data_IF_173747752393
#
_entry.id   IF_173747752393
#
_cell.length_a   1.000
_cell.length_b   1.000
_cell.length_c   1.000
_cell.angle_alpha   90.00
_cell.angle_beta   90.00
_cell.angle_gamma   90.00
#
_symmetry.space_group_name_H-M   'P 1'
#
loop_
_entity.id
_entity.type
_entity.pdbx_description
1 polymer ?
#
# COMPACT_ATOMS: atom_id res chain seq x y z
N UNK A 1 2.59 2.91 -22.06
CA UNK A 1 3.88 2.80 -21.22
C UNK A 1 4.76 3.28 -22.48
N UNK A 2 5.39 2.27 -23.83
CA UNK A 2 5.86 2.38 -24.52
C UNK A 2 6.70 3.98 -25.01
N UNK A 3 5.44 4.98 -25.34
CA UNK A 3 5.53 6.41 -25.62
C UNK A 3 5.64 7.01 -24.75
N UNK A 4 5.83 7.02 -23.99
CA UNK A 4 6.81 7.98 -22.21
C UNK A 4 7.68 8.44 -22.73
N UNK A 5 7.89 9.81 -22.51
CA UNK A 5 9.81 10.17 -22.29
C UNK A 5 10.48 9.20 -21.12
N UNK A 6 11.83 9.23 -22.06
CA UNK A 6 12.54 8.33 -21.26
C UNK A 6 12.99 9.26 -19.83
N UNK A 7 12.79 10.31 -19.51
CA UNK A 7 12.97 10.94 -17.81
C UNK A 7 11.96 10.68 -17.07
N UNK A 8 10.31 11.16 -17.86
CA UNK A 8 9.58 10.40 -16.69
C UNK A 8 9.12 9.18 -16.57
N UNK A 9 9.99 8.05 -17.06
CA UNK A 9 9.87 6.78 -16.65
C UNK A 9 11.17 6.35 -15.79
N UNK A 10 12.18 7.12 -15.11
CA UNK A 10 12.42 8.05 -14.05
C UNK A 10 12.06 7.50 -12.75
N UNK A 11 10.47 8.44 -13.13
CA UNK A 11 10.21 8.84 -11.90
C UNK A 11 8.86 7.08 -11.80
N UNK A 12 9.74 6.64 -12.02
CA UNK A 12 8.55 5.01 -11.94
C UNK A 12 9.34 4.17 -11.46
N UNK A 13 8.45 3.12 -11.13
CA UNK A 13 9.68 1.70 -10.56
C UNK A 13 9.76 0.99 -12.20
N UNK A 14 11.12 0.18 -12.50
CA UNK A 14 11.82 -0.09 -13.36
C UNK A 14 10.06 -0.93 -13.91
N UNK A 15 9.99 -1.20 -15.29
CA UNK A 15 9.20 -1.52 -16.13
C UNK A 15 9.64 -2.93 -16.68
N UNK A 16 9.14 -3.44 -17.15
CA UNK A 16 7.42 -4.18 -16.57
C UNK A 16 7.14 -4.43 -14.75
N UNK A 17 6.55 -3.67 -14.52
CA UNK A 17 6.66 -4.13 -12.72
C UNK A 17 5.53 -5.45 -13.06
N UNK A 18 5.98 -6.16 -11.19
CA UNK A 18 5.03 -7.59 -11.37
C UNK A 18 3.49 -6.82 -11.01
N UNK A 19 2.64 -7.58 -11.45
CA UNK A 19 1.19 -7.49 -10.86
C UNK A 19 0.45 -9.02 -10.79
N UNK A 20 -0.24 -9.41 -9.64
CA UNK A 20 -1.40 -9.77 -9.29
C UNK A 20 -2.45 -9.77 -9.31
N UNK A 21 -3.64 -10.02 -10.06
CA UNK A 21 -4.66 -9.29 -9.88
C UNK A 21 -5.58 -10.35 -8.68
N UNK A 22 -5.38 -11.25 -8.52
CA UNK A 22 -5.37 -12.05 -7.96
C UNK A 22 -5.68 -11.75 -6.55
N UNK A 23 -4.94 -10.85 -5.56
CA UNK A 23 -4.22 -9.93 -4.43
C UNK A 23 -5.66 -9.75 -4.13
N UNK A 24 -6.35 -10.20 -3.00
CA UNK A 24 -7.22 -9.35 -1.54
C UNK A 24 -7.52 -8.11 -1.89
N UNK A 25 -6.95 -6.84 -1.75
CA UNK A 25 -6.78 -6.13 -2.03
C UNK A 25 -7.15 -5.01 -3.74
N UNK A 26 -6.78 -5.79 -4.58
CA UNK A 26 -7.28 -5.34 -6.00
C UNK A 26 -8.38 -5.86 -6.57
N UNK A 27 -8.50 -7.25 -5.71
CA UNK A 27 -10.55 -8.03 -6.05
C UNK A 27 -11.37 -6.32 -5.53
N UNK A 28 -11.01 -6.45 -4.26
CA UNK A 28 -12.26 -5.34 -3.16
C UNK A 28 -11.76 -4.13 -4.00
N UNK A 29 -10.97 -3.78 -4.93
CA UNK A 29 -10.52 -2.43 -5.39
C UNK A 29 -11.54 -2.53 -6.93
N UNK A 30 -11.76 -3.94 -7.45
CA UNK A 30 -12.46 -3.79 -8.72
C UNK A 30 -14.33 -4.12 -8.11
N UNK A 31 -14.28 -4.49 -6.91
CA UNK A 31 -15.92 -4.82 -6.46
C UNK A 31 -16.56 -3.09 -6.13
N UNK A 32 -15.58 -2.30 -5.18
CA UNK A 32 -15.89 -0.98 -4.92
C UNK A 32 -16.59 -0.07 -5.47
N UNK A 33 -16.03 0.37 -6.75
CA UNK A 33 -15.96 0.62 -7.86
C UNK A 33 -16.61 0.36 -8.96
N UNK A 34 -17.89 -0.37 -9.54
CA UNK A 34 -18.23 -0.62 -10.45
C UNK A 34 -18.65 0.25 -11.17
N UNK A 35 -17.85 0.06 -12.53
CA UNK A 35 -18.17 1.13 -13.54
C UNK A 35 -17.01 2.24 -13.79
N UNK A 36 -16.19 2.54 -12.36
CA UNK A 36 -15.28 3.88 -13.04
C UNK A 36 -13.86 2.69 -12.82
N UNK A 37 -13.25 2.92 -14.01
CA UNK A 37 -11.74 2.56 -14.22
C UNK A 37 -11.85 1.04 -14.32
N UNK A 38 -12.35 0.25 -14.27
CA UNK A 38 -12.39 -0.92 -14.98
C UNK A 38 -11.22 -2.01 -13.96
N UNK A 39 -10.59 -2.46 -15.09
CA UNK A 39 -9.34 -3.54 -14.54
C UNK A 39 -8.19 -2.50 -15.13
N UNK A 40 -8.50 -1.36 -14.86
CA UNK A 40 -7.19 -0.63 -14.96
C UNK A 40 -7.13 0.17 -14.10
N UNK A 41 -8.02 0.26 -12.97
CA UNK A 41 -7.83 0.83 -11.58
C UNK A 41 -7.27 0.43 -10.62
N UNK A 42 -6.90 -1.52 -10.71
CA UNK A 42 -5.93 -1.85 -9.61
C UNK A 42 -4.31 -2.27 -10.54
N UNK A 43 -4.53 -1.84 -11.70
CA UNK A 43 -3.53 -1.75 -12.52
C UNK A 43 -2.72 -0.57 -12.15
N UNK A 44 -3.61 0.70 -12.25
CA UNK A 44 -2.79 2.55 -11.71
C UNK A 44 -2.73 2.02 -10.40
N UNK A 45 -3.10 1.29 -9.52
CA UNK A 45 -2.74 0.96 -7.78
C UNK A 45 -1.32 0.70 -7.85
N UNK A 46 -1.05 -0.39 -8.47
CA UNK A 46 -0.25 -1.60 -8.56
C UNK A 46 1.12 -0.30 -9.36
N UNK A 47 0.68 0.31 -10.17
CA UNK A 47 2.07 0.98 -9.92
C UNK A 47 2.35 2.12 -9.67
N UNK A 48 1.38 2.66 -8.59
CA UNK A 48 1.57 3.37 -7.65
C UNK A 48 2.93 2.51 -6.49
N UNK A 49 2.10 1.75 -6.02
CA UNK A 49 2.55 0.99 -4.90
C UNK A 49 4.25 0.40 -5.20
N UNK A 50 4.50 -0.26 -6.58
CA UNK A 50 5.51 -0.42 -7.10
C UNK A 50 6.47 0.40 -7.01
N UNK A 51 6.21 1.69 -7.04
CA UNK A 51 7.04 2.87 -7.96
C UNK A 51 7.55 3.57 -6.39
N UNK A 52 6.18 3.20 -5.10
CA UNK A 52 6.70 3.33 -3.78
C UNK A 52 7.41 2.77 -3.25
N UNK A 53 7.75 1.10 -3.52
CA UNK A 53 8.50 0.53 -2.85
C UNK A 53 9.87 0.53 -3.63
N UNK A 54 9.93 0.95 -4.48
CA UNK A 54 11.17 0.67 -5.61
C UNK A 54 12.28 2.02 -4.74
N UNK A 55 11.45 3.40 -4.66
CA UNK A 55 11.86 4.56 -4.09
C UNK A 55 12.37 4.32 -2.53
N UNK A 56 11.24 3.69 -2.04
CA UNK A 56 11.93 3.37 -0.13
C UNK A 56 13.23 2.61 -0.25
N UNK A 57 13.20 1.71 -1.10
CA UNK A 57 14.54 0.67 -1.59
C UNK A 57 15.69 1.62 -1.90
N UNK A 58 15.08 2.15 -2.89
CA UNK A 58 16.20 3.39 -3.36
C UNK A 58 17.00 3.88 -2.71
N UNK A 59 15.93 4.38 -1.53
CA UNK A 59 16.51 5.73 -0.54
C UNK A 59 16.75 4.86 0.89
N UNK A 60 16.82 3.27 1.10
CA UNK A 60 16.81 2.80 2.11
C UNK A 60 18.61 2.91 2.77
N UNK A 61 19.13 3.11 3.40
CA UNK A 61 20.28 3.42 4.18
C UNK A 61 20.11 1.94 5.72
N UNK A 62 21.06 0.96 4.99
CA UNK A 62 21.53 0.18 5.73
C UNK A 62 21.93 0.38 7.07
N UNK A 63 21.44 0.01 8.03
CA UNK A 63 21.41 0.11 9.61
C UNK A 63 20.14 1.39 9.70
N UNK A 64 19.64 2.16 9.03
CA UNK A 64 18.93 3.19 9.51
C UNK A 64 17.40 2.57 9.69
N UNK A 65 16.46 3.07 10.24
CA UNK A 65 15.06 3.16 10.10
C UNK A 65 14.58 4.24 9.22
N UNK A 66 13.65 3.82 8.17
CA UNK A 66 12.82 4.44 7.31
C UNK A 66 11.47 4.43 7.54
N UNK A 67 10.73 5.48 7.21
CA UNK A 67 9.56 5.38 7.16
C UNK A 67 9.32 6.25 6.54
N UNK A 68 7.74 5.46 6.03
CA UNK A 68 6.83 6.10 4.73
C UNK A 68 5.47 6.29 5.21
N UNK A 69 5.18 7.47 4.76
CA UNK A 69 3.77 7.67 4.83
C UNK A 69 2.97 7.45 3.45
N UNK A 70 2.24 6.81 3.63
CA UNK A 70 0.58 6.38 2.83
C UNK A 70 -0.27 6.29 3.18
N UNK A 71 -1.54 6.80 2.81
CA UNK A 71 -2.81 6.15 2.73
C UNK A 71 -2.95 4.43 3.17
N UNK A 72 -3.92 4.39 4.22
CA UNK A 72 -4.02 2.41 4.60
C UNK A 72 -4.24 1.90 3.34
N UNK A 73 -4.93 2.25 2.28
CA UNK A 73 -4.83 0.59 1.20
C UNK A 73 -3.68 0.68 0.36
N UNK A 74 -2.36 1.32 0.87
CA UNK A 74 -1.27 1.24 0.21
C UNK A 74 -0.18 0.30 1.51
N UNK A 75 -0.59 -0.45 2.04
CA UNK A 75 0.28 -1.17 2.90
C UNK A 75 -0.66 -2.28 4.29
N UNK A 76 -2.02 -1.70 3.95
CA UNK A 76 -2.85 -2.96 4.98
C UNK A 76 -2.72 -4.08 4.26
N UNK A 77 -3.55 -4.83 5.56
CA UNK A 77 -3.24 -6.50 4.83
C UNK A 77 -2.19 -7.23 4.47
N UNK A 78 -0.74 -6.48 4.99
CA UNK A 78 0.41 -6.70 4.30
C UNK A 78 0.46 -6.96 2.82
N UNK A 79 -0.13 -5.87 1.61
CA UNK A 79 -0.50 -5.92 0.37
C UNK A 79 0.11 -4.79 -0.04
N UNK A 80 -0.06 -4.35 -1.02
CA UNK A 80 0.40 -2.86 -1.67
C UNK A 80 1.68 -2.70 -2.11
N UNK A 81 2.33 -1.72 -1.13
CA UNK A 81 3.84 -1.70 -1.73
C UNK A 81 4.48 -2.51 -0.65
N UNK A 82 4.33 -3.25 0.65
CA UNK A 82 4.89 -3.83 1.74
C UNK A 82 4.83 -5.60 0.17
N UNK A 83 4.15 -5.79 -0.23
CA UNK A 83 4.39 -6.89 -1.24
C UNK A 83 5.01 -6.49 -1.51
N UNK A 84 5.37 -5.49 -2.76
CA UNK A 84 6.66 -5.23 -3.51
C UNK A 84 7.96 -5.23 -2.46
N UNK A 85 7.82 -4.75 -1.48
CA UNK A 85 9.50 -4.78 -0.57
C UNK A 85 9.73 -6.20 -0.23
N UNK A 86 8.75 -6.90 0.43
CA UNK A 86 9.09 -8.14 0.25
C UNK A 86 9.24 -9.18 -0.46
N UNK A 87 9.05 -8.89 -1.60
CA UNK A 87 9.38 -9.63 -3.32
C UNK A 87 10.54 -9.19 -3.18
N UNK A 88 11.19 -7.86 -3.77
CA UNK A 88 12.50 -7.42 -3.81
C UNK A 88 13.70 -7.69 -3.02
N UNK A 89 13.50 -7.69 -1.37
CA UNK A 89 14.07 -7.62 -0.08
C UNK A 89 13.54 -8.29 0.88
N UNK A 90 13.11 -9.61 1.00
CA UNK A 90 12.82 -10.66 1.77
C UNK A 90 13.63 -10.30 2.86
N UNK A 91 14.77 -10.07 2.76
CA UNK A 91 15.67 -10.23 4.38
C UNK A 91 15.10 -9.17 5.08
N UNK A 92 14.91 -8.04 4.79
CA UNK A 92 14.63 -6.56 5.53
C UNK A 92 13.62 -6.97 6.09
N UNK A 93 13.51 -6.29 7.74
CA UNK A 93 12.74 -5.97 8.95
C UNK A 93 11.82 -4.63 8.11
N UNK A 94 10.42 -5.67 8.06
CA UNK A 94 9.49 -4.42 8.10
C UNK A 94 8.20 -4.67 8.95
N UNK A 95 7.35 -3.63 9.04
CA UNK A 95 6.36 -3.04 10.08
C UNK A 95 5.75 -2.30 9.23
N UNK A 96 4.19 -2.22 9.56
CA UNK A 96 3.00 -2.06 8.85
C UNK A 96 2.15 -1.13 10.40
N UNK A 97 1.93 0.00 10.05
CA UNK A 97 1.25 0.73 10.95
C UNK A 97 0.07 1.01 10.35
N UNK A 98 -1.34 0.68 10.66
CA UNK A 98 -2.37 1.83 10.26
C UNK A 98 -3.18 1.99 11.42
N UNK A 99 -4.22 3.09 11.23
CA UNK A 99 -5.49 3.95 11.79
C UNK A 99 -6.35 3.03 11.75
N UNK A 100 -7.45 2.82 12.55
CA UNK A 100 -9.10 2.63 12.27
C UNK A 100 -9.70 3.14 13.56
N UNK A 101 -10.61 3.58 12.61
CA UNK A 101 -12.16 4.57 13.67
C UNK A 101 -12.95 3.12 14.14
N UNK A 102 -13.30 3.36 15.08
CA UNK A 102 -14.54 2.98 16.01
C UNK A 102 -15.04 3.49 17.24
N UNK A 103 -16.29 3.08 17.73
CA UNK A 103 -17.06 3.62 18.53
C UNK A 103 -16.50 3.14 19.99
N UNK A 104 -16.15 2.21 19.94
CA UNK A 104 -15.45 1.29 21.56
C UNK A 104 -13.63 1.12 21.40
N UNK A 105 -13.09 2.47 21.53
CA UNK A 105 -11.70 2.16 21.24
C UNK A 105 -11.12 1.25 22.54
N UNK A 106 -11.85 1.09 23.59
CA UNK A 106 -11.23 -0.24 25.23
C UNK A 106 -11.03 -1.15 24.38
N UNK A 107 -11.50 -2.01 23.18
CA UNK A 107 -11.35 -3.48 22.58
C UNK A 107 -11.69 -2.74 20.89
N UNK A 108 -10.08 -3.52 20.45
CA UNK A 108 -10.15 -4.02 19.01
C UNK A 108 -11.64 -4.59 18.04
N UNK A 109 -12.16 -4.19 17.28
CA UNK A 109 -13.28 -4.76 16.78
C UNK A 109 -12.65 -6.13 16.33
N UNK A 110 -13.07 -7.38 15.89
CA UNK A 110 -12.63 -8.07 15.19
C UNK A 110 -12.16 -7.78 13.33
N UNK A 111 -13.04 -7.09 12.89
CA UNK A 111 -12.13 -6.35 11.54
C UNK A 111 -11.08 -6.10 11.92
N UNK A 112 -11.12 -5.10 12.43
CA UNK A 112 -9.50 -4.73 12.35
C UNK A 112 -7.94 -5.59 12.82
N UNK A 113 -8.46 -6.50 13.12
CA UNK A 113 -7.71 -7.83 13.74
C UNK A 113 -6.83 -7.87 12.58
N UNK A 114 -5.56 -7.96 12.66
CA UNK A 114 -4.73 -8.30 11.35
C UNK A 114 -4.65 -7.33 10.29
N UNK A 115 -5.31 -5.99 10.22
CA UNK A 115 -4.58 -5.18 9.15
C UNK A 115 -3.35 -4.64 9.08
N UNK A 116 -2.96 -4.92 10.35
CA UNK A 116 -1.17 -4.37 10.00
C UNK A 116 -0.71 -4.87 11.15
N UNK A 117 0.69 -4.85 11.52
CA UNK A 117 1.89 -5.06 12.84
C UNK A 117 1.29 -4.27 13.77
N UNK A 118 0.61 -3.00 13.71
CA UNK A 118 0.41 -1.68 14.77
C UNK A 118 -1.14 -1.33 14.18
N UNK A 119 -1.76 -1.29 15.08
CA UNK A 119 -3.18 -0.93 14.81
C UNK A 119 -3.65 0.34 15.81
N UNK A 120 -3.53 1.64 15.21
CA UNK A 120 -3.53 2.84 15.89
C UNK A 120 -5.57 2.97 16.05
N UNK A 121 -6.35 2.75 17.15
CA UNK A 121 -7.70 2.99 17.16
C UNK A 121 -8.05 3.75 17.66
N UNK A 122 -9.14 4.56 16.68
CA UNK A 122 -9.04 6.19 17.26
C UNK A 122 -10.81 6.34 17.58
N UNK A 123 -11.19 7.14 17.82
CA UNK A 123 -12.53 7.42 18.37
C UNK A 123 -13.63 7.45 16.62
N UNK A 124 -14.87 7.44 16.72
CA UNK A 124 -14.98 7.51 15.50
C UNK A 124 -15.60 8.86 15.36
N UNK A 125 -15.56 9.29 16.11
CA UNK A 125 -15.83 11.51 16.29
C UNK A 125 -14.73 11.87 15.69
N UNK A 126 -13.41 11.27 15.22
CA UNK A 126 -12.00 12.18 15.07
C UNK A 126 -12.41 12.33 13.62
N UNK A 127 -11.82 13.91 13.42
CA UNK A 127 -11.95 14.34 12.09
C UNK A 127 -11.22 13.75 11.37
N UNK A 128 -11.87 13.52 10.27
CA UNK A 128 -11.49 12.47 8.99
C UNK A 128 -11.10 13.89 7.71
N UNK A 129 -9.68 13.68 7.15
CA UNK A 129 -9.67 14.32 6.47
C UNK A 129 -9.44 12.96 5.28
N UNK A 130 -10.48 13.30 4.14
CA UNK A 130 -10.05 12.65 2.70
C UNK A 130 -9.58 13.23 1.50
#
# INVERSE_FOLDING_TARGET
MDTLPTAVKTWLAPLPIAYDSTLPGYKKMKEMMPGHGGDNLPRAQAIKDATMAHFILQYFKPGNLFIHYNGSYHSENYEGILWYLRKQQPDLKYGTITTVSQKDISKLEKANLNKADYIICVDEDMTTTY
#
